data_IF_228387675699
#
_entry.id   IF_228387675699
#
_cell.length_a   1.000
_cell.length_b   1.000
_cell.length_c   1.000
_cell.angle_alpha   90.00
_cell.angle_beta   90.00
_cell.angle_gamma   90.00
#
_symmetry.space_group_name_H-M   'P 1'
#
loop_
_entity.id
_entity.type
_entity.pdbx_description
1 polymer ?
#
# COMPACT_ATOMS: atom_id res chain seq x y z
N UNK A 1 -21.27 3.73 -1.80
CA UNK A 1 -20.14 3.10 -2.53
C UNK A 1 -20.49 3.05 -3.87
N UNK A 2 -19.67 3.80 -5.12
CA UNK A 2 -19.99 3.01 -6.24
C UNK A 2 -19.67 2.23 -6.62
N UNK A 3 -20.30 1.35 -7.02
CA UNK A 3 -20.63 -0.24 -7.43
C UNK A 3 -19.36 -0.40 -8.35
N UNK A 4 -19.41 0.66 -9.58
CA UNK A 4 -17.68 0.34 -10.25
C UNK A 4 -16.23 -0.24 -10.00
N UNK A 5 -16.34 1.03 -8.80
CA UNK A 5 -15.03 1.19 -8.20
C UNK A 5 -14.86 -0.76 -6.95
N UNK A 6 -15.75 -1.01 -6.35
CA UNK A 6 -15.71 -2.33 -6.25
C UNK A 6 -15.85 -3.72 -6.96
N UNK A 7 -16.16 -3.35 -8.66
CA UNK A 7 -15.81 -4.32 -9.23
C UNK A 7 -14.20 -3.85 -9.97
N UNK A 8 -14.23 -3.12 -10.14
CA UNK A 8 -12.36 -2.76 -10.86
C UNK A 8 -11.79 -3.21 -9.90
N UNK A 9 -11.83 -3.08 -8.48
CA UNK A 9 -11.04 -3.18 -7.43
C UNK A 9 -11.01 -4.84 -6.41
N UNK A 10 -11.51 -5.38 -7.72
CA UNK A 10 -11.39 -7.23 -7.38
C UNK A 10 -10.91 -7.52 -8.53
N UNK A 11 -10.94 -7.07 -9.71
CA UNK A 11 -10.25 -7.29 -11.18
C UNK A 11 -8.90 -6.95 -10.47
N UNK A 12 -8.64 -5.98 -10.51
CA UNK A 12 -7.17 -5.67 -9.88
C UNK A 12 -6.81 -6.42 -8.98
N UNK A 13 -7.30 -6.78 -7.96
CA UNK A 13 -6.45 -7.74 -7.11
C UNK A 13 -6.64 -9.24 -7.89
N UNK A 14 -7.77 -9.68 -8.58
CA UNK A 14 -7.31 -10.96 -9.16
C UNK A 14 -6.09 -11.03 -10.18
N UNK A 15 -5.71 -9.92 -11.15
CA UNK A 15 -4.97 -9.89 -11.43
C UNK A 15 -3.04 -10.01 -11.21
N UNK A 16 -3.44 -9.78 -10.06
CA UNK A 16 -2.28 -9.31 -9.56
C UNK A 16 -2.04 -10.25 -8.35
N UNK A 17 -3.15 -11.51 -8.22
CA UNK A 17 -3.24 -12.86 -7.74
C UNK A 17 -3.21 -12.46 -5.91
N UNK A 18 -3.93 -11.77 -5.39
CA UNK A 18 -3.87 -11.01 -4.38
C UNK A 18 -1.96 -10.86 -3.83
N UNK A 19 -1.47 -10.21 -4.35
CA UNK A 19 -0.14 -10.36 -3.53
C UNK A 19 0.15 -8.61 -4.19
N UNK A 20 1.77 -8.24 -3.04
CA UNK A 20 1.65 -7.07 -3.04
C UNK A 20 2.56 -6.74 -4.62
N UNK A 21 2.60 -6.16 -5.74
CA UNK A 21 3.56 -6.21 -6.94
C UNK A 21 4.48 -5.66 -6.83
N UNK A 22 4.56 -4.64 -5.86
CA UNK A 22 5.95 -4.12 -5.62
C UNK A 22 6.86 -4.95 -3.97
N UNK A 23 6.34 -5.74 -3.60
CA UNK A 23 7.08 -6.94 -2.39
C UNK A 23 7.85 -8.35 -3.97
N UNK A 24 6.82 -8.27 -4.65
CA UNK A 24 6.80 -8.94 -5.97
C UNK A 24 8.15 -9.06 -6.25
N UNK A 25 8.21 -7.73 -6.85
CA UNK A 25 9.43 -7.14 -7.37
C UNK A 25 10.64 -7.13 -6.58
N UNK A 26 10.53 -7.34 -5.60
CA UNK A 26 12.07 -7.15 -4.42
C UNK A 26 12.48 -8.76 -4.05
N UNK A 27 10.97 -9.94 -4.74
CA UNK A 27 11.57 -11.28 -4.35
C UNK A 27 10.95 -11.37 -3.01
N UNK A 28 9.83 -11.29 -2.68
CA UNK A 28 9.13 -11.46 -1.66
C UNK A 28 7.99 -11.26 -1.66
N UNK A 29 7.14 -12.50 -1.09
CA UNK A 29 6.08 -12.71 -1.06
C UNK A 29 5.21 -11.95 0.03
N UNK A 30 3.97 -10.92 -0.36
CA UNK A 30 3.07 -10.45 0.77
C UNK A 30 1.45 -10.59 -0.04
N UNK A 31 0.57 -11.45 0.91
CA UNK A 31 -0.51 -11.64 0.57
C UNK A 31 -1.72 -11.24 1.21
N UNK A 32 -2.59 -11.00 1.17
CA UNK A 32 -4.05 -10.64 1.87
C UNK A 32 -3.65 -11.54 3.01
N UNK A 33 -3.81 -12.62 3.31
CA UNK A 33 -3.46 -13.68 4.34
C UNK A 33 -2.66 -12.83 5.55
N UNK A 34 -1.77 -12.41 5.28
CA UNK A 34 -0.47 -11.84 6.51
C UNK A 34 -0.53 -10.84 6.64
N UNK A 35 -1.47 -9.72 5.31
CA UNK A 35 -1.22 -8.17 5.62
C UNK A 35 -2.20 -7.97 4.63
N UNK A 36 -3.39 -6.77 5.35
CA UNK A 36 -4.09 -6.33 4.47
C UNK A 36 -3.88 -5.21 3.30
N UNK A 37 -4.23 -6.12 1.65
CA UNK A 37 -4.23 -5.11 0.56
C UNK A 37 -4.59 -4.36 0.49
N UNK A 38 -3.85 -3.09 -0.50
CA UNK A 38 -4.63 -1.82 -0.55
C UNK A 38 -4.63 -1.19 -2.30
N UNK A 39 -6.07 -1.21 -3.05
CA UNK A 39 -5.45 -0.62 -4.46
C UNK A 39 -5.33 0.32 -4.31
N UNK A 40 -4.27 0.96 -5.06
CA UNK A 40 -3.50 2.20 -5.19
C UNK A 40 -3.48 3.04 -7.16
N UNK A 41 -3.88 4.03 -7.01
CA UNK A 41 -3.76 4.64 -8.45
C UNK A 41 -2.41 5.06 -8.66
N UNK A 42 -1.25 4.56 -9.82
CA UNK A 42 0.10 4.60 -9.79
C UNK A 42 0.25 6.42 -10.26
N UNK A 43 -0.77 6.76 -11.26
CA UNK A 43 -0.94 8.32 -11.24
C UNK A 43 -2.08 8.73 -10.57
N UNK A 44 -1.87 9.66 -9.80
CA UNK A 44 -2.60 10.47 -9.09
C UNK A 44 -4.42 10.76 -9.50
N UNK A 45 -5.19 10.60 -8.81
CA UNK A 45 -6.09 10.92 -9.04
C UNK A 45 -6.59 12.16 -9.93
N UNK A 46 -5.65 13.19 -8.59
CA UNK A 46 -5.66 14.93 -8.95
C UNK A 46 -5.19 14.86 -10.28
N UNK A 47 -4.63 14.30 -10.86
CA UNK A 47 -3.64 14.77 -11.90
C UNK A 47 -4.51 14.40 -13.86
N UNK A 48 -5.16 12.44 -13.44
CA UNK A 48 -5.38 12.01 -14.34
C UNK A 48 -7.14 11.70 -13.74
N UNK A 49 -7.96 12.28 -13.72
CA UNK A 49 -9.40 11.55 -13.49
C UNK A 49 -9.73 10.56 -14.56
N UNK A 50 -9.53 11.00 -15.49
CA UNK A 50 -9.99 10.54 -16.60
C UNK A 50 -9.29 8.46 -16.37
N UNK A 51 -8.22 8.01 -15.74
CA UNK A 51 -7.56 7.15 -15.43
C UNK A 51 -8.12 6.26 -14.16
N UNK A 52 -8.96 7.21 -13.57
CA UNK A 52 -9.30 6.64 -12.41
C UNK A 52 -10.17 5.16 -11.93
N UNK A 53 -10.18 4.68 -13.21
CA UNK A 53 -10.42 2.86 -13.57
C UNK A 53 -10.04 2.63 -14.24
N UNK A 54 -8.88 2.43 -14.81
CA UNK A 54 -8.17 2.21 -15.32
C UNK A 54 -7.57 1.07 -14.97
N UNK A 55 -7.38 -0.32 -15.56
CA UNK A 55 -6.65 -1.42 -14.83
C UNK A 55 -5.47 -1.36 -14.43
N UNK A 56 -4.71 -0.54 -15.58
CA UNK A 56 -2.68 -0.38 -16.26
C UNK A 56 -2.50 1.03 -14.92
N UNK A 57 -3.10 1.94 -15.08
CA UNK A 57 -3.26 2.49 -13.73
C UNK A 57 -4.10 2.47 -12.31
N UNK A 58 -3.83 1.03 -11.75
CA UNK A 58 -4.21 0.77 -10.58
C UNK A 58 -3.56 -0.45 -10.04
N UNK A 59 -2.84 -0.50 -9.11
CA UNK A 59 -1.42 -1.47 -8.36
C UNK A 59 -1.90 -2.03 -7.11
N UNK A 60 -1.85 -3.24 -6.85
CA UNK A 60 -2.21 -3.79 -5.35
C UNK A 60 -1.00 -3.65 -4.63
N UNK A 61 -0.58 -2.80 -3.83
CA UNK A 61 -0.09 -2.50 -2.50
C UNK A 61 -0.39 -2.88 -1.36
N UNK A 62 0.46 -3.59 -0.67
CA UNK A 62 0.72 -3.74 0.62
C UNK A 62 0.60 -2.50 1.69
N UNK A 63 -0.26 -2.25 3.14
CA UNK A 63 0.02 -1.28 3.54
C UNK A 63 1.15 -0.44 3.83
N UNK A 64 2.35 -1.50 3.95
CA UNK A 64 3.94 -0.80 4.15
C UNK A 64 4.63 0.17 2.76
N UNK A 65 3.76 -0.72 1.53
CA UNK A 65 4.32 -0.27 0.16
C UNK A 65 3.36 1.17 -0.05
N UNK A 66 1.77 1.20 -0.16
CA UNK A 66 1.16 2.12 0.24
C UNK A 66 1.00 3.37 0.98
N UNK A 67 1.27 3.41 2.24
CA UNK A 67 2.45 4.00 3.20
C UNK A 67 3.60 5.37 2.45
N UNK A 68 4.54 4.20 2.06
CA UNK A 68 5.42 4.66 1.44
C UNK A 68 5.71 5.53 0.73
N UNK A 69 4.62 5.43 -0.55
CA UNK A 69 4.77 6.19 -1.79
C UNK A 69 3.93 7.12 -1.16
N UNK A 70 2.99 7.55 -0.75
CA UNK A 70 2.07 8.55 0.36
C UNK A 70 2.96 9.27 1.50
N UNK A 71 4.41 9.09 1.68
CA UNK A 71 5.44 10.04 2.58
C UNK A 71 4.72 9.35 4.14
N UNK A 72 3.48 8.82 4.39
CA UNK A 72 2.96 8.15 5.69
C UNK A 72 4.13 7.67 6.63
N UNK A 73 5.09 7.61 6.02
CA UNK A 73 6.09 7.03 7.76
C UNK A 73 6.99 7.83 7.81
N UNK A 74 6.57 9.39 7.44
CA UNK A 74 7.51 10.12 8.51
C UNK A 74 6.65 11.04 8.95
N UNK A 75 6.29 10.73 10.23
CA UNK A 75 6.34 11.48 11.54
C UNK A 75 5.65 11.04 12.74
N UNK A 76 6.40 9.73 13.37
CA UNK A 76 5.92 10.02 14.97
C UNK A 76 6.70 10.83 16.08
N UNK A 77 6.00 11.70 16.24
CA UNK A 77 6.87 13.14 16.87
C UNK A 77 7.04 11.86 18.81
N UNK A 78 5.94 11.34 18.86
CA UNK A 78 6.08 10.44 20.11
C UNK A 78 6.79 9.15 19.95
N UNK A 79 7.93 8.96 18.95
CA UNK A 79 8.64 7.65 19.03
C UNK A 79 10.01 8.74 20.25
N UNK A 80 9.15 8.30 21.48
CA UNK A 80 10.14 8.46 22.72
C UNK A 80 11.76 7.60 22.51
N UNK A 81 12.74 8.21 22.54
CA UNK A 81 13.91 7.27 22.69
C UNK A 81 13.65 6.50 23.97
N UNK A 82 13.92 5.20 23.81
CA UNK A 82 14.18 4.08 24.91
C UNK A 82 15.39 4.83 25.36
N UNK A 83 14.80 5.46 26.69
CA UNK A 83 15.60 6.16 27.60
C UNK A 83 15.82 4.96 28.60
N UNK A 84 16.38 3.65 28.54
CA UNK A 84 16.99 2.55 29.09
C UNK A 84 18.39 2.73 29.09
N UNK A 85 19.52 2.96 29.66
CA UNK A 85 20.81 2.64 29.72
C UNK A 85 21.31 3.27 31.17
N UNK A 86 20.88 2.48 32.15
CA UNK A 86 21.54 2.97 32.94
C UNK A 86 21.75 1.16 34.15
N UNK A 87 22.48 0.42 33.30
CA UNK A 87 23.28 -0.45 34.32
C UNK A 87 24.19 0.37 35.37
N UNK A 88 23.66 0.76 36.54
CA UNK A 88 24.48 1.24 37.38
C UNK A 88 24.50 0.27 38.69
N UNK A 89 25.13 -0.65 38.75
CA UNK A 89 25.44 -1.32 39.89
C UNK A 89 24.45 -1.76 41.17
#
# INVERSE_FOLDING_TARGET
MRAKWRKTRQQVLARDHYECVRCKEKGKLTINQHQSLEVDHILELETHPELAYELDNLQTLCKYHHNKKHGRFEFNPNRKEIKFNDEQW
#
